data_IF_960012314955
#
_entry.id   IF_960012314955
#
_cell.length_a   1.000
_cell.length_b   1.000
_cell.length_c   1.000
_cell.angle_alpha   90.00
_cell.angle_beta   90.00
_cell.angle_gamma   90.00
#
_symmetry.space_group_name_H-M   'P 1'
#
loop_
_entity.id
_entity.type
_entity.pdbx_description
1 polymer ?
#
# COMPACT_ATOMS: atom_id res chain seq x y z
N UNK A 1 -21.54 -11.23 4.94
CA UNK A 1 -20.37 -10.66 5.68
C UNK A 1 -19.90 -8.85 6.05
N UNK A 2 -19.93 -8.69 7.39
CA UNK A 2 -19.43 -7.27 7.06
C UNK A 2 -18.12 -6.72 6.44
N UNK A 3 -18.33 -5.77 5.24
CA UNK A 3 -16.86 -5.07 5.36
C UNK A 3 -16.34 -4.46 5.98
N UNK A 4 -14.92 -4.83 5.32
CA UNK A 4 -13.45 -4.05 6.36
C UNK A 4 -13.84 -2.62 6.16
N UNK A 5 -13.22 -2.15 7.83
CA UNK A 5 -12.55 -0.74 7.86
C UNK A 5 -11.32 -0.49 7.65
N UNK A 6 -10.25 -1.21 7.89
CA UNK A 6 -9.20 -0.88 7.56
C UNK A 6 -8.61 -1.85 6.57
N UNK A 7 -8.30 -1.56 5.60
CA UNK A 7 -8.13 -2.41 4.00
C UNK A 7 -6.81 -1.99 3.67
N UNK A 8 -6.11 -2.98 3.68
CA UNK A 8 -4.44 -3.33 3.01
C UNK A 8 -4.52 -3.41 1.65
N UNK A 9 -3.31 -2.37 0.67
CA UNK A 9 -3.23 -2.91 -0.92
C UNK A 9 -1.94 -2.85 -0.60
N UNK A 10 -1.36 -3.79 -1.12
CA UNK A 10 0.33 -4.13 -1.57
C UNK A 10 0.43 -3.83 -2.78
N UNK A 11 1.23 -2.91 -3.41
CA UNK A 11 0.84 -2.52 -4.66
C UNK A 11 3.07 -2.49 -5.00
N UNK A 12 2.81 -3.14 -6.09
CA UNK A 12 4.60 -3.70 -6.64
C UNK A 12 4.58 -2.88 -7.88
N UNK A 13 3.32 -2.50 -8.94
CA UNK A 13 3.78 -2.01 -10.30
C UNK A 13 2.62 -0.74 -10.33
N UNK A 14 2.96 -0.28 -10.96
CA UNK A 14 1.16 0.58 -11.56
C UNK A 14 0.53 -0.14 -12.65
N UNK A 15 0.62 -0.89 -13.12
CA UNK A 15 -0.28 -1.93 -14.12
C UNK A 15 -1.76 -2.04 -12.81
N UNK A 16 -0.82 -2.88 -11.69
CA UNK A 16 -2.01 -3.11 -11.08
C UNK A 16 -2.58 -2.21 -9.81
N UNK A 17 -2.22 -1.00 -9.71
CA UNK A 17 -2.49 0.31 -9.26
C UNK A 17 -3.79 0.15 -9.24
N UNK A 18 -4.19 0.14 -10.90
CA UNK A 18 -5.56 0.54 -10.83
C UNK A 18 -6.63 -0.27 -10.14
N UNK A 19 -6.48 -1.97 -11.13
CA UNK A 19 -7.41 -2.86 -10.68
C UNK A 19 -7.82 -3.15 -8.99
N UNK A 20 -6.63 -3.40 -8.26
CA UNK A 20 -6.96 -3.28 -6.57
C UNK A 20 -7.03 -2.13 -6.11
N UNK A 21 -7.21 -1.05 -6.03
CA UNK A 21 -7.90 0.18 -5.99
C UNK A 21 -9.48 0.33 -6.26
N UNK A 22 -9.57 -0.02 -7.27
CA UNK A 22 -11.23 -0.37 -7.82
C UNK A 22 -11.74 -1.97 -6.86
N UNK A 23 -11.06 -2.94 -7.05
CA UNK A 23 -11.52 -3.70 -5.95
C UNK A 23 -11.64 -3.39 -4.02
N UNK A 24 -10.70 -2.49 -3.50
CA UNK A 24 -10.94 -1.91 -2.44
C UNK A 24 -12.23 -0.87 -2.79
N UNK A 25 -12.46 -0.19 -3.65
CA UNK A 25 -13.36 0.90 -3.39
C UNK A 25 -14.71 -0.20 -3.44
N UNK A 26 -14.92 -1.40 -3.93
CA UNK A 26 -16.30 -1.82 -4.00
C UNK A 26 -16.17 -2.71 -2.57
N UNK A 27 -15.24 -3.60 -1.83
CA UNK A 27 -15.07 -4.02 -1.13
C UNK A 27 -14.98 -3.47 0.40
N UNK A 28 -14.26 -2.72 0.80
CA UNK A 28 -14.26 -1.70 1.68
C UNK A 28 -15.86 -1.09 2.25
N UNK A 29 -15.61 -0.56 3.36
CA UNK A 29 -16.96 -0.04 4.37
C UNK A 29 -17.02 1.19 3.70
N UNK A 30 -18.45 1.78 3.95
CA UNK A 30 -18.36 3.51 3.99
C UNK A 30 -17.47 4.09 4.51
N UNK A 31 -16.69 5.03 4.34
CA UNK A 31 -15.27 5.76 5.20
C UNK A 31 -14.35 4.74 5.80
N UNK A 32 -14.02 4.09 5.05
CA UNK A 32 -13.13 3.28 5.63
C UNK A 32 -11.94 3.88 5.19
N UNK A 33 -10.14 3.53 5.99
CA UNK A 33 -9.14 3.62 5.38
C UNK A 33 -8.24 2.38 4.90
N UNK A 34 -8.17 3.04 3.52
CA UNK A 34 -7.19 2.09 2.67
C UNK A 34 -5.86 2.63 3.13
N UNK A 35 -4.91 1.62 3.45
CA UNK A 35 -3.44 1.16 3.20
C UNK A 35 -2.99 1.22 2.51
N UNK A 36 -2.35 2.00 1.46
CA UNK A 36 -2.02 1.79 -0.07
C UNK A 36 0.10 1.38 0.49
N UNK A 37 0.79 0.31 0.16
CA UNK A 37 1.44 0.11 1.02
C UNK A 37 2.43 -0.79 -0.13
N UNK A 38 3.73 0.25 -0.43
CA UNK A 38 4.61 -0.17 -1.49
C UNK A 38 5.77 -0.68 -0.48
N UNK A 39 6.70 -1.72 -1.05
CA UNK A 39 8.25 -2.17 -0.16
C UNK A 39 8.78 -1.78 -1.20
N UNK A 40 9.45 -1.10 -0.63
CA UNK A 40 11.15 -1.10 -1.38
C UNK A 40 11.95 -2.02 -0.66
N UNK A 41 11.95 -3.46 -1.47
CA UNK A 41 12.78 -4.43 -1.44
C UNK A 41 14.46 -4.04 -1.53
N UNK A 42 15.39 -4.21 -0.99
CA UNK A 42 16.76 -4.05 -0.51
C UNK A 42 17.44 -5.21 -0.41
N UNK A 43 18.53 -5.44 -1.34
CA UNK A 43 19.33 -5.93 -1.07
C UNK A 43 19.67 -6.91 0.68
N UNK A 44 19.91 -7.86 0.86
CA UNK A 44 20.24 -8.42 2.36
C UNK A 44 21.57 -7.61 2.74
N UNK A 45 22.38 -6.99 2.18
CA UNK A 45 23.78 -6.60 2.22
C UNK A 45 23.57 -4.78 1.84
N UNK A 46 22.27 -4.41 1.98
CA UNK A 46 22.14 -2.79 1.95
C UNK A 46 21.49 -1.97 3.08
N UNK A 47 21.72 -1.55 3.73
CA UNK A 47 21.43 -0.82 5.14
C UNK A 47 20.14 -0.23 4.23
N UNK A 48 19.16 -0.26 5.38
CA UNK A 48 17.64 -0.06 5.23
C UNK A 48 17.49 1.06 4.98
N UNK A 49 18.15 2.16 5.77
CA UNK A 49 18.22 3.84 5.52
C UNK A 49 19.22 4.31 4.68
N UNK A 50 19.58 3.08 3.26
CA UNK A 50 20.18 3.51 1.86
C UNK A 50 19.77 4.67 1.33
N UNK A 51 19.93 5.46 0.28
CA UNK A 51 19.70 6.42 -0.45
C UNK A 51 19.26 5.73 -1.49
N UNK A 52 17.88 5.29 -1.86
CA UNK A 52 17.32 5.13 -3.08
C UNK A 52 16.61 5.55 -3.92
N UNK A 53 16.94 7.36 -4.38
CA UNK A 53 15.70 7.86 -5.07
C UNK A 53 14.97 7.32 -6.03
N UNK A 54 15.80 7.06 -7.29
CA UNK A 54 15.15 6.12 -8.29
C UNK A 54 13.78 5.27 -7.84
N UNK A 55 13.91 4.28 -6.47
CA UNK A 55 12.78 4.01 -6.49
C UNK A 55 11.76 3.88 -5.31
N UNK A 56 12.41 4.95 -4.86
CA UNK A 56 11.37 6.12 -3.70
C UNK A 56 10.55 6.96 -4.73
N UNK A 57 11.09 7.14 -5.91
CA UNK A 57 10.52 7.90 -6.89
C UNK A 57 8.90 7.10 -7.71
N UNK A 58 9.81 5.98 -7.63
CA UNK A 58 8.71 4.90 -8.82
C UNK A 58 7.52 4.65 -7.20
N UNK A 59 8.08 4.30 -6.34
CA UNK A 59 7.12 3.98 -5.43
C UNK A 59 5.73 5.18 -4.89
N UNK A 60 6.62 6.52 -5.00
CA UNK A 60 5.67 7.90 -4.83
C UNK A 60 4.56 7.35 -5.91
N UNK A 61 5.35 7.58 -7.12
CA UNK A 61 4.05 7.65 -8.61
C UNK A 61 3.17 6.13 -8.18
N UNK A 62 3.65 4.96 -8.21
CA UNK A 62 2.76 3.90 -7.70
C UNK A 62 1.70 4.35 -7.11
N UNK A 63 1.62 4.64 -5.82
CA UNK A 63 0.70 5.06 -4.81
C UNK A 63 0.29 6.42 -5.17
N UNK A 64 0.47 7.18 -5.93
CA UNK A 64 0.05 8.29 -6.13
C UNK A 64 -1.66 8.05 -7.39
N UNK A 65 -1.09 7.23 -7.62
CA UNK A 65 -1.93 6.56 -9.10
C UNK A 65 -3.16 5.86 -7.96
N UNK A 66 -3.25 5.02 -7.20
CA UNK A 66 -4.30 4.21 -6.52
C UNK A 66 -4.44 5.12 -5.72
N UNK A 67 -4.04 6.12 -5.44
CA UNK A 67 -5.19 6.80 -4.03
C UNK A 67 -5.36 7.93 -4.66
N UNK A 68 -5.23 8.23 -5.85
CA UNK A 68 -6.63 9.58 -6.90
C UNK A 68 -7.39 8.71 -7.05
N UNK A 69 -7.64 6.69 -7.46
CA UNK A 69 -8.75 6.44 -7.53
C UNK A 69 -9.38 6.33 -6.11
N UNK A 70 -8.71 5.71 -5.00
CA UNK A 70 -9.45 5.80 -3.47
C UNK A 70 -10.40 6.81 -3.51
N UNK A 71 -9.69 7.96 -3.88
CA UNK A 71 -10.22 9.36 -2.78
C UNK A 71 -11.56 9.50 -3.85
N UNK A 72 -11.13 8.78 -5.11
CA UNK A 72 -12.75 9.38 -6.10
C UNK A 72 -14.02 8.51 -5.54
N UNK A 73 -13.66 7.53 -4.94
CA UNK A 73 -14.58 6.40 -4.31
C UNK A 73 -15.39 7.26 -2.80
N UNK A 74 -14.38 8.36 -2.21
CA UNK A 74 -14.82 8.74 -0.79
C UNK A 74 -14.46 7.75 0.26
N UNK A 75 -13.33 7.17 -0.11
CA UNK A 75 -12.43 6.50 1.05
C UNK A 75 -11.40 7.52 1.63
N UNK A 76 -11.07 7.32 2.70
CA UNK A 76 -9.83 7.57 2.63
C UNK A 76 -8.83 6.60 2.82
N UNK A 77 -7.80 8.18 2.34
CA UNK A 77 -6.38 6.82 2.04
C UNK A 77 -5.20 7.41 2.58
N UNK A 78 -4.14 6.42 2.92
CA UNK A 78 -3.13 6.68 3.74
C UNK A 78 -2.02 6.05 2.92
N UNK A 79 -1.21 6.39 1.98
CA UNK A 79 0.20 6.40 1.85
C UNK A 79 1.39 5.77 2.46
N UNK A 80 1.78 4.28 2.28
CA UNK A 80 3.10 4.09 2.85
C UNK A 80 3.99 3.49 2.28
N UNK A 81 5.46 3.76 2.69
CA UNK A 81 6.57 3.26 1.48
C UNK A 81 6.96 2.74 2.83
N UNK A 82 7.18 1.17 2.69
CA UNK A 82 8.10 0.66 3.26
C UNK A 82 9.98 0.54 2.90
N UNK A 83 10.60 0.17 3.70
CA UNK A 83 12.44 -0.49 3.48
C UNK A 83 12.01 -1.60 3.96
N UNK A 84 12.40 -2.71 3.65
CA UNK A 84 12.00 -4.53 3.96
C UNK A 84 13.53 -5.40 3.07
N UNK A 85 14.01 -6.06 3.35
CA UNK A 85 14.81 -7.13 2.68
C UNK A 85 14.04 -7.87 2.10
N UNK A 86 12.88 -8.04 2.60
CA UNK A 86 11.40 -8.85 1.94
C UNK A 86 10.34 -8.55 2.34
N UNK A 87 9.50 -8.21 1.27
CA UNK A 87 8.66 -7.71 1.61
C UNK A 87 6.87 -8.13 1.85
N UNK A 88 6.99 -9.92 1.87
CA UNK A 88 6.16 -10.44 2.74
C UNK A 88 6.04 -9.96 4.58
N UNK A 89 7.51 -10.28 5.10
CA UNK A 89 7.19 -10.16 6.47
C UNK A 89 7.32 -8.73 6.40
N UNK A 90 7.79 -7.55 6.05
CA UNK A 90 7.12 -6.19 5.80
C UNK A 90 5.35 -6.08 5.88
N UNK A 91 5.15 -6.67 5.22
CA UNK A 91 3.83 -6.78 4.95
C UNK A 91 2.74 -7.53 5.63
N UNK A 92 3.06 -8.36 6.40
CA UNK A 92 2.63 -8.88 7.45
C UNK A 92 2.69 -8.76 8.98
N UNK A 93 3.69 -7.66 8.85
CA UNK A 93 4.29 -6.86 10.49
C UNK A 93 2.64 -5.61 10.24
N UNK A 94 3.21 -4.99 9.05
CA UNK A 94 2.17 -3.74 8.80
C UNK A 94 0.53 -4.22 9.10
N UNK A 95 0.22 -5.13 8.66
CA UNK A 95 -0.75 -6.23 8.97
C UNK A 95 -1.26 -6.55 10.43
N UNK A 96 -0.46 -6.72 11.32
CA UNK A 96 -0.11 -6.76 12.42
C UNK A 96 -0.72 -5.36 13.42
N UNK A 97 -0.05 -4.54 13.29
CA UNK A 97 0.49 -3.12 13.75
C UNK A 97 -0.47 -2.27 13.52
N UNK A 98 -1.15 -2.21 12.68
CA UNK A 98 -2.22 -1.19 12.07
C UNK A 98 -3.87 -1.93 12.03
N UNK A 99 -3.74 -3.33 12.54
CA UNK A 99 -5.03 -3.84 13.04
C UNK A 99 -6.21 -4.31 11.19
N UNK A 100 -5.39 -4.25 10.46
CA UNK A 100 -5.70 -3.99 9.20
C UNK A 100 -6.83 -5.61 9.11
N UNK A 101 -7.76 -5.22 8.43
CA UNK A 101 -9.42 -6.21 8.84
C UNK A 101 -9.33 -6.98 7.22
N UNK A 102 -8.85 -6.13 6.17
CA UNK A 102 -8.36 -7.27 4.79
C UNK A 102 -7.22 -6.59 3.83
#
# INVERSE_FOLDING_TARGET
MKKPRRVLIGLRSEDHAVELADLACRTAARNATVFLVHVIELPDTTPLDAEVPDLEQTAHDILRIAARIIRRCGLKVEPVILRAHRADEALLDELKNRKIEL
#
